data_IF_823689051986
#
_entry.id   IF_823689051986
#
_cell.length_a   1.000
_cell.length_b   1.000
_cell.length_c   1.000
_cell.angle_alpha   90.00
_cell.angle_beta   90.00
_cell.angle_gamma   90.00
#
_symmetry.space_group_name_H-M   'P 1'
#
loop_
_entity.id
_entity.type
_entity.pdbx_description
1 polymer ?
#
# COMPACT_ATOMS: atom_id res chain seq x y z
N UNK A 1 -5.87 -35.46 21.77
CA UNK A 1 -4.52 -34.93 21.34
C UNK A 1 -5.18 -33.60 20.52
N UNK A 2 -4.97 -32.70 21.17
CA UNK A 2 -4.94 -31.16 20.61
C UNK A 2 -3.79 -31.11 19.32
N UNK A 3 -3.88 -31.84 17.93
CA UNK A 3 -2.92 -31.13 16.97
C UNK A 3 -3.32 -29.59 16.65
N UNK A 4 -1.60 -29.10 17.32
CA UNK A 4 -1.92 -27.45 16.78
C UNK A 4 -1.16 -27.65 14.82
N UNK A 5 -1.97 -27.25 14.46
CA UNK A 5 -1.87 -27.13 13.02
C UNK A 5 -1.05 -26.14 12.87
N UNK A 6 0.13 -26.02 12.85
CA UNK A 6 1.29 -25.13 12.34
C UNK A 6 1.10 -24.15 10.86
N UNK A 7 0.19 -23.44 11.12
CA UNK A 7 0.25 -22.50 9.48
C UNK A 7 1.41 -22.20 9.07
N UNK A 8 1.82 -23.16 8.27
CA UNK A 8 3.23 -22.91 7.44
C UNK A 8 2.83 -21.83 6.50
N UNK A 9 3.35 -20.91 6.73
CA UNK A 9 3.73 -19.28 6.24
C UNK A 9 4.45 -19.94 5.07
N UNK A 10 4.05 -20.21 3.89
CA UNK A 10 4.57 -20.44 2.65
C UNK A 10 5.62 -19.10 2.32
N UNK A 11 6.53 -19.63 1.86
CA UNK A 11 7.87 -18.98 1.23
C UNK A 11 7.15 -18.22 0.54
N UNK A 12 7.45 -16.40 0.40
CA UNK A 12 6.94 -15.98 -0.79
C UNK A 12 8.13 -15.78 -1.98
N UNK A 13 8.10 -15.71 -3.09
CA UNK A 13 9.28 -15.51 -4.11
C UNK A 13 9.98 -14.15 -4.10
N UNK A 14 11.58 -14.21 -4.10
CA UNK A 14 12.18 -12.92 -4.54
C UNK A 14 11.44 -11.57 -4.92
N UNK A 15 11.81 -10.62 -4.53
CA UNK A 15 11.08 -9.39 -4.52
C UNK A 15 9.80 -9.11 -4.54
N UNK A 16 9.03 -9.93 -3.96
CA UNK A 16 7.67 -9.93 -3.40
C UNK A 16 7.20 -9.67 -1.78
N UNK A 17 6.70 -9.05 -1.85
CA UNK A 17 6.20 -8.54 -0.17
C UNK A 17 4.62 -8.22 0.35
N UNK A 18 4.54 -8.61 1.22
CA UNK A 18 2.38 -8.39 1.55
C UNK A 18 2.48 -7.27 2.89
N UNK A 19 1.81 -7.15 3.12
CA UNK A 19 1.27 -6.32 4.83
C UNK A 19 -0.15 -6.55 5.13
N UNK A 20 -0.21 -6.84 6.39
CA UNK A 20 -1.97 -6.15 6.33
C UNK A 20 -1.60 -5.15 7.45
N UNK A 21 -2.87 -4.34 8.01
CA UNK A 21 -2.76 -3.14 8.62
C UNK A 21 -4.12 -2.57 8.79
N UNK A 22 -4.49 -1.25 8.85
CA UNK A 22 -5.33 -0.18 8.77
C UNK A 22 -4.93 1.12 8.01
N UNK A 23 -5.76 1.25 7.60
CA UNK A 23 -5.83 2.28 6.53
C UNK A 23 -7.27 3.43 7.05
N UNK A 24 -7.07 5.01 7.64
CA UNK A 24 -7.33 5.86 7.64
C UNK A 24 -7.66 6.91 6.59
N UNK A 25 -8.77 6.96 6.39
CA UNK A 25 -9.01 7.86 4.68
C UNK A 25 -10.26 9.13 5.56
N UNK A 26 -9.30 10.70 5.31
CA UNK A 26 -10.38 11.21 5.30
C UNK A 26 -10.24 12.19 4.56
N UNK A 27 -11.30 12.85 3.83
CA UNK A 27 -12.02 13.86 3.31
C UNK A 27 -12.61 14.98 4.10
N UNK A 28 -12.78 16.06 3.45
CA UNK A 28 -14.34 17.09 3.79
C UNK A 28 -15.37 16.56 3.94
N UNK A 29 -15.97 15.61 3.23
CA UNK A 29 -17.07 14.46 3.51
C UNK A 29 -17.35 13.56 3.91
N UNK A 30 -16.35 12.67 4.47
CA UNK A 30 -16.54 11.39 4.87
C UNK A 30 -15.22 11.36 6.13
N UNK A 31 -15.07 10.04 6.20
CA UNK A 31 -13.91 9.80 7.46
C UNK A 31 -14.22 8.25 7.66
N UNK A 32 -12.94 7.14 6.93
CA UNK A 32 -13.31 5.73 7.21
C UNK A 32 -11.89 4.96 7.52
N UNK A 33 -12.68 4.43 8.06
CA UNK A 33 -11.01 3.15 8.83
C UNK A 33 -11.52 1.85 8.36
N UNK A 34 -10.69 1.37 7.30
CA UNK A 34 -10.62 0.15 6.61
C UNK A 34 -9.45 -0.42 7.27
N UNK A 35 -9.47 -2.17 6.82
CA UNK A 35 -8.50 -3.11 6.73
C UNK A 35 -8.06 -2.91 5.50
N UNK A 36 -6.73 -2.98 5.34
CA UNK A 36 -5.85 -3.12 4.28
C UNK A 36 -5.14 -4.12 4.26
N UNK A 37 -5.33 -5.15 3.13
CA UNK A 37 -4.59 -5.96 2.42
C UNK A 37 -3.59 -6.07 1.31
N UNK A 38 -2.27 -5.43 1.31
CA UNK A 38 -1.44 -5.11 -0.13
C UNK A 38 -0.80 -6.76 -0.31
N UNK A 39 -0.60 -6.72 -1.44
CA UNK A 39 0.37 -7.83 -2.03
C UNK A 39 0.83 -7.38 -3.35
N UNK A 40 2.59 -7.39 -3.03
CA UNK A 40 3.35 -6.53 -4.17
C UNK A 40 4.45 -7.71 -4.82
N UNK A 41 4.34 -8.34 -6.11
CA UNK A 41 5.09 -8.78 -7.11
C UNK A 41 5.63 -7.80 -8.10
N UNK A 42 6.22 -7.59 -8.22
CA UNK A 42 7.45 -6.67 -9.51
C UNK A 42 6.26 -5.20 -9.25
N UNK A 43 6.44 -5.37 -10.49
CA UNK A 43 5.31 -3.82 -10.53
C UNK A 43 3.50 -3.97 -10.49
N UNK A 44 3.67 -5.48 -10.26
CA UNK A 44 1.65 -5.80 -9.40
C UNK A 44 1.84 -5.68 -8.68
N UNK A 45 0.24 -5.20 -8.53
CA UNK A 45 0.08 -4.78 -6.61
C UNK A 45 -1.10 -5.34 -6.57
N UNK A 46 -1.86 -5.48 -5.41
CA UNK A 46 -3.08 -6.21 -5.21
C UNK A 46 -3.34 -5.61 -4.01
N UNK A 47 -4.37 -5.05 -3.74
CA UNK A 47 -4.84 -4.31 -2.39
C UNK A 47 -6.53 -5.06 -2.17
N UNK A 48 -6.63 -5.39 -1.19
CA UNK A 48 -7.92 -5.53 -0.56
C UNK A 48 -8.30 -5.02 0.38
N UNK A 49 -9.06 -4.42 0.42
CA UNK A 49 -10.01 -2.76 1.12
C UNK A 49 -11.14 -3.74 1.84
N UNK A 50 -11.38 -3.81 3.40
CA UNK A 50 -12.60 -4.47 3.29
C UNK A 50 -13.17 -3.36 4.70
N UNK A 51 -14.49 -3.42 5.27
CA UNK A 51 -14.80 -2.35 6.12
C UNK A 51 -15.02 -3.25 7.63
N UNK A 52 -15.88 -2.77 8.11
CA UNK A 52 -16.27 -3.80 9.72
C UNK A 52 -16.85 -4.97 9.17
N UNK A 53 -16.34 -5.65 10.01
CA UNK A 53 -16.54 -7.40 10.14
C UNK A 53 -15.85 -8.43 8.63
N UNK A 54 -15.01 -7.42 8.37
CA UNK A 54 -14.24 -7.98 7.11
C UNK A 54 -14.95 -8.39 6.24
N UNK A 55 -16.05 -7.32 5.31
CA UNK A 55 -16.96 -7.14 4.60
C UNK A 55 -16.04 -6.44 3.43
N UNK A 56 -16.02 -7.02 1.84
CA UNK A 56 -14.22 -6.53 1.36
C UNK A 56 -15.72 -5.38 0.65
N UNK A 57 -14.87 -4.43 0.80
CA UNK A 57 -15.35 -3.08 -0.01
C UNK A 57 -14.33 -2.66 -0.91
N UNK A 58 -13.53 -2.93 -1.49
CA UNK A 58 -13.27 -2.67 -2.95
C UNK A 58 -12.07 -3.57 -3.31
N UNK A 59 -11.73 -4.05 -4.07
CA UNK A 59 -9.81 -4.38 -4.67
C UNK A 59 -9.79 -3.59 -5.65
N UNK A 60 -8.02 -3.28 -5.16
CA UNK A 60 -7.63 -2.37 -6.72
C UNK A 60 -6.38 -3.51 -6.70
N UNK A 61 -6.25 -3.34 -8.48
CA UNK A 61 -5.23 -4.03 -8.76
C UNK A 61 -4.50 -2.50 -9.59
N UNK A 62 -2.97 -3.01 -9.64
CA UNK A 62 -2.38 -2.34 -10.54
C UNK A 62 -1.32 -3.13 -11.03
N UNK A 63 -1.01 -3.12 -12.73
CA UNK A 63 -0.29 -3.58 -13.24
C UNK A 63 0.18 -2.85 -14.85
N UNK A 64 1.29 -2.72 -15.02
CA UNK A 64 1.45 -2.28 -16.29
C UNK A 64 0.74 -0.50 -16.98
N UNK A 65 0.77 0.11 -15.62
CA UNK A 65 0.38 1.35 -16.34
C UNK A 65 -1.30 0.94 -15.82
N UNK A 66 -1.95 0.37 -15.66
CA UNK A 66 -3.52 -0.01 -15.62
C UNK A 66 -3.54 0.04 -13.98
N UNK A 67 -4.88 0.58 -13.44
CA UNK A 67 -5.27 0.60 -12.34
C UNK A 67 -6.28 0.52 -12.16
N UNK A 68 -7.37 -1.44 -11.65
CA UNK A 68 -8.55 -1.54 -12.10
C UNK A 68 -8.82 -1.34 -10.45
N UNK A 69 -9.93 -0.54 -10.54
CA UNK A 69 -10.73 -0.60 -9.19
C UNK A 69 -12.01 -1.54 -9.42
N UNK A 70 -12.13 -2.43 -8.21
CA UNK A 70 -13.71 -2.93 -8.21
C UNK A 70 -13.90 -3.27 -6.85
N UNK A 71 -15.37 -2.20 -6.87
CA UNK A 71 -16.55 -2.11 -5.94
C UNK A 71 -17.60 -3.11 -5.93
N UNK A 72 -17.73 -4.31 -5.56
CA UNK A 72 -18.70 -4.82 -5.33
C UNK A 72 -19.15 -5.39 -6.71
N UNK A 73 -18.22 -6.04 -7.91
CA UNK A 73 -18.58 -6.26 -9.17
C UNK A 73 -18.80 -4.64 -10.33
N UNK A 74 -18.53 -3.34 -9.73
CA UNK A 74 -18.37 -2.17 -11.10
C UNK A 74 -17.03 -2.23 -10.38
N UNK A 75 -16.45 -2.56 -11.62
CA UNK A 75 -15.16 -2.29 -12.23
C UNK A 75 -15.01 -1.19 -13.13
N UNK A 76 -13.87 -0.36 -12.92
CA UNK A 76 -13.39 0.78 -13.19
C UNK A 76 -11.84 0.58 -13.51
N UNK A 77 -11.66 1.15 -15.00
CA UNK A 77 -10.03 0.92 -15.52
C UNK A 77 -9.49 2.78 -15.39
N UNK A 78 -8.28 2.77 -14.96
CA UNK A 78 -7.85 3.77 -15.27
C UNK A 78 -6.17 3.65 -15.44
N UNK A 79 -5.91 4.69 -16.30
CA UNK A 79 -4.54 4.49 -17.12
C UNK A 79 -3.17 5.52 -15.63
N UNK A 80 -2.07 5.50 -15.99
CA UNK A 80 -1.27 6.58 -14.91
C UNK A 80 -1.56 7.67 -14.95
N UNK A 81 -2.17 8.21 -16.22
CA UNK A 81 -2.25 9.69 -15.98
C UNK A 81 -3.55 10.33 -16.12
N UNK A 82 -4.44 8.93 -15.91
CA UNK A 82 -5.97 9.31 -15.71
C UNK A 82 -6.43 9.82 -14.31
N UNK A 83 -7.08 10.72 -14.09
CA UNK A 83 -7.76 11.49 -12.55
C UNK A 83 -8.49 10.49 -12.26
N UNK A 84 -8.61 10.24 -11.06
CA UNK A 84 -9.80 9.50 -9.92
C UNK A 84 -10.81 9.75 -10.19
N UNK A 85 -11.80 9.47 -10.27
CA UNK A 85 -13.25 9.48 -10.10
C UNK A 85 -14.22 8.87 -9.21
N UNK A 86 -13.49 8.33 -8.09
CA UNK A 86 -13.87 7.57 -6.73
C UNK A 86 -14.38 8.87 -6.09
N UNK A 87 -15.21 8.45 -5.16
CA UNK A 87 -15.96 8.89 -3.76
C UNK A 87 -14.69 9.86 -3.28
N UNK A 88 -14.37 11.09 -3.00
CA UNK A 88 -13.24 12.17 -2.14
C UNK A 88 -12.33 11.87 -2.82
N UNK A 89 -12.06 11.54 -3.98
CA UNK A 89 -10.70 11.45 -4.64
C UNK A 89 -11.10 11.85 -6.32
N UNK A 90 -12.03 12.34 -6.54
CA UNK A 90 -12.47 13.08 -7.90
C UNK A 90 -11.18 14.00 -8.12
N UNK A 91 -11.15 13.94 -9.89
CA UNK A 91 -10.04 14.85 -10.35
C UNK A 91 -8.69 14.64 -9.52
N UNK A 92 -8.24 13.59 -8.73
CA UNK A 92 -7.13 13.92 -7.91
C UNK A 92 -5.77 12.58 -9.04
N UNK A 93 -4.59 12.52 -8.94
CA UNK A 93 -3.70 11.82 -9.72
C UNK A 93 -3.11 11.45 -8.88
N UNK A 94 -3.54 9.92 -8.08
CA UNK A 94 -2.78 8.99 -7.24
C UNK A 94 -1.22 9.22 -7.94
N UNK A 95 -0.37 9.15 -6.70
CA UNK A 95 0.84 8.80 -7.07
C UNK A 95 1.37 6.95 -7.20
N UNK A 96 0.57 6.31 -7.31
CA UNK A 96 0.63 4.92 -7.60
C UNK A 96 1.54 4.28 -7.66
N UNK A 97 2.47 4.43 -9.04
CA UNK A 97 3.62 3.71 -9.31
C UNK A 97 4.60 3.96 -8.07
N UNK A 98 4.72 5.56 -7.21
CA UNK A 98 5.68 6.17 -6.22
C UNK A 98 5.60 5.48 -5.15
N UNK A 99 4.26 5.41 -4.89
CA UNK A 99 3.51 4.61 -3.79
C UNK A 99 3.98 3.18 -2.74
N UNK A 100 4.14 2.11 -4.49
CA UNK A 100 4.46 1.23 -3.76
C UNK A 100 5.85 1.01 -3.50
N UNK A 101 6.86 2.18 -3.71
CA UNK A 101 8.34 2.69 -3.45
C UNK A 101 8.04 2.87 -1.93
N UNK A 102 7.41 3.96 -2.11
CA UNK A 102 7.72 4.81 -0.97
C UNK A 102 6.94 3.69 0.48
N UNK A 103 5.99 2.92 0.46
CA UNK A 103 5.51 2.61 1.53
C UNK A 103 6.59 1.33 1.75
N UNK A 104 7.48 0.81 1.19
CA UNK A 104 9.08 0.41 2.11
C UNK A 104 9.94 1.23 2.16
N UNK A 105 9.64 2.44 2.01
CA UNK A 105 10.73 3.17 2.38
C UNK A 105 11.90 3.48 1.57
N UNK A 106 11.25 3.41 0.37
CA UNK A 106 12.31 3.31 -1.14
C UNK A 106 12.04 4.16 -1.96
N UNK A 107 13.04 4.81 -2.88
CA UNK A 107 12.54 5.71 -3.70
C UNK A 107 12.30 4.55 -5.00
N UNK A 108 11.73 5.78 -6.35
CA UNK A 108 11.26 4.82 -7.66
C UNK A 108 12.31 4.78 -8.19
N UNK A 109 13.42 5.31 -7.88
CA UNK A 109 15.05 5.05 -9.03
C UNK A 109 15.65 3.82 -8.38
N UNK A 110 15.46 2.85 -8.91
CA UNK A 110 16.58 1.60 -8.35
C UNK A 110 16.49 1.07 -6.88
N UNK A 111 15.13 1.15 -6.36
CA UNK A 111 14.50 0.91 -5.35
C UNK A 111 15.59 1.47 -3.85
N UNK A 112 16.48 2.11 -3.85
CA UNK A 112 17.17 2.64 -2.43
C UNK A 112 16.46 3.03 -2.23
N UNK A 113 16.90 3.14 -0.45
CA UNK A 113 16.44 3.34 0.35
C UNK A 113 16.31 4.88 0.59
N UNK A 114 14.73 5.43 1.18
CA UNK A 114 14.68 7.20 0.86
C UNK A 114 15.52 7.50 2.35
N UNK A 115 16.66 8.75 1.69
CA UNK A 115 17.47 9.50 2.27
C UNK A 115 16.54 10.22 3.23
N UNK A 116 15.19 10.72 3.44
CA UNK A 116 14.30 11.57 4.55
C UNK A 116 13.39 10.52 4.85
N UNK A 117 13.08 10.69 5.63
CA UNK A 117 11.20 10.40 5.54
C UNK A 117 10.21 10.75 5.71
N UNK A 118 10.33 11.65 4.44
CA UNK A 118 9.08 12.41 3.84
C UNK A 118 9.71 12.50 2.39
N UNK A 119 8.68 12.97 1.78
CA UNK A 119 8.88 12.78 0.07
C UNK A 119 7.55 13.64 -0.43
N UNK A 120 7.94 14.87 -0.95
CA UNK A 120 7.01 15.65 -1.98
C UNK A 120 6.96 14.95 -3.67
N UNK A 121 5.74 15.16 -3.94
CA UNK A 121 5.36 15.01 -5.30
C UNK A 121 4.06 15.81 -5.38
N UNK A 122 4.61 16.81 -6.19
CA UNK A 122 3.10 17.60 -7.05
C UNK A 122 2.54 18.47 -5.42
N UNK A 123 1.12 18.33 -5.11
CA UNK A 123 0.37 18.54 -4.19
C UNK A 123 0.53 17.17 -3.01
N UNK A 124 1.04 16.57 -3.32
CA UNK A 124 1.41 14.80 -2.38
C UNK A 124 2.19 15.13 -1.44
N UNK A 125 2.04 14.90 -0.35
CA UNK A 125 2.71 14.77 0.75
C UNK A 125 3.15 13.51 1.37
N UNK A 126 4.16 12.92 0.94
CA UNK A 126 4.60 11.18 2.11
C UNK A 126 5.07 11.17 2.86
N UNK A 127 5.14 11.28 4.17
CA UNK A 127 5.56 10.87 5.68
C UNK A 127 5.78 9.52 6.32
N UNK A 128 6.80 8.73 6.45
CA UNK A 128 7.19 7.69 7.68
C UNK A 128 7.54 8.62 9.12
N UNK A 129 6.63 7.73 9.58
CA UNK A 129 6.29 8.65 11.28
C UNK A 129 6.70 7.23 12.06
N UNK A 130 7.19 5.95 11.54
CA UNK A 130 7.23 5.23 12.88
C UNK A 130 8.24 3.82 11.54
N UNK A 131 8.83 3.48 11.96
CA UNK A 131 9.67 2.35 11.38
C UNK A 131 10.23 1.32 12.06
N UNK A 132 9.41 -0.03 11.75
CA UNK A 132 10.40 -1.02 12.67
C UNK A 132 10.87 -1.86 11.36
N UNK A 133 11.47 -3.38 12.15
CA UNK A 133 12.83 -3.93 11.80
C UNK A 133 12.29 -4.26 10.30
N UNK A 134 11.02 -5.06 10.15
CA UNK A 134 10.94 -5.29 8.24
C UNK A 134 10.59 -3.96 7.37
N UNK A 135 10.40 -2.89 8.02
CA UNK A 135 10.10 -1.70 7.45
C UNK A 135 9.04 -0.84 8.28
N UNK A 136 8.62 0.29 7.22
CA UNK A 136 7.79 1.51 7.60
C UNK A 136 6.40 0.73 8.51
N UNK A 137 5.85 1.14 9.42
CA UNK A 137 4.90 0.75 10.67
C UNK A 137 3.92 1.89 10.51
N UNK A 138 4.10 3.20 10.32
CA UNK A 138 3.11 4.12 10.31
C UNK A 138 3.54 5.22 9.25
N UNK A 139 2.73 5.52 8.48
CA UNK A 139 2.91 6.36 6.86
C UNK A 139 1.44 7.31 7.03
N UNK A 140 2.11 8.10 6.27
CA UNK A 140 0.97 9.32 6.22
C UNK A 140 0.49 9.75 4.34
N UNK A 141 -0.53 9.77 3.51
CA UNK A 141 -0.17 10.45 2.56
C UNK A 141 -1.29 11.63 2.53
N UNK A 142 -0.85 13.21 2.03
CA UNK A 142 -1.52 13.82 2.84
C UNK A 142 -1.33 14.71 1.22
N UNK A 143 -2.69 15.14 0.65
CA UNK A 143 -2.95 16.53 -0.50
C UNK A 143 -4.18 17.40 0.47
N UNK A 144 -4.35 18.42 0.00
CA UNK A 144 -5.38 19.51 0.02
C UNK A 144 -6.16 18.38 0.34
N UNK A 145 -6.97 18.13 -0.29
CA UNK A 145 -8.28 17.37 -0.23
C UNK A 145 -8.81 15.71 0.61
N UNK A 146 -7.49 15.19 0.69
CA UNK A 146 -7.44 14.18 1.36
C UNK A 146 -6.31 13.63 2.39
N UNK A 147 -6.68 13.00 3.27
CA UNK A 147 -5.55 12.54 4.28
C UNK A 147 -5.90 10.65 4.42
N UNK A 148 -4.63 9.99 3.99
CA UNK A 148 -4.39 8.48 4.25
C UNK A 148 -3.64 8.69 5.50
N UNK A 149 -4.11 7.86 6.34
CA UNK A 149 -3.19 6.96 7.73
C UNK A 149 -2.87 6.27 7.25
N UNK A 150 -1.98 5.10 7.01
CA UNK A 150 -1.45 3.88 7.24
C UNK A 150 -0.79 3.28 8.60
N UNK A 151 -1.21 2.15 8.91
CA UNK A 151 -0.70 1.69 10.15
C UNK A 151 -0.43 -0.11 9.78
N UNK A 152 0.63 -0.57 9.59
CA UNK A 152 0.98 -1.81 9.35
C UNK A 152 1.12 -2.48 10.43
N UNK A 153 0.02 -3.97 10.55
CA UNK A 153 0.13 -4.70 11.28
C UNK A 153 1.27 -6.07 11.44
N UNK A 154 1.81 -6.32 10.21
CA UNK A 154 2.63 -7.33 10.29
C UNK A 154 3.10 -6.99 8.28
N UNK A 155 4.30 -7.03 8.24
CA UNK A 155 5.14 -7.35 7.14
C UNK A 155 5.56 -8.88 6.91
N UNK A 156 5.32 -9.22 5.34
CA UNK A 156 5.61 -10.40 5.05
C UNK A 156 7.11 -10.13 4.06
N UNK A 157 7.91 -10.71 3.82
CA UNK A 157 8.88 -10.05 3.03
C UNK A 157 9.75 -11.58 2.67
N UNK A 158 10.18 -11.58 1.52
CA UNK A 158 11.24 -12.28 1.08
C UNK A 158 12.19 -12.45 1.73
N UNK A 159 12.73 -13.40 1.95
CA UNK A 159 14.56 -13.77 2.74
C UNK A 159 15.46 -13.23 1.80
N UNK A 160 14.92 -12.90 0.54
CA UNK A 160 16.39 -12.65 -0.32
C UNK A 160 16.55 -10.96 -0.55
N UNK A 161 15.83 -10.47 0.38
CA UNK A 161 15.94 -8.74 0.23
C UNK A 161 16.55 -8.54 1.29
N UNK A 162 17.07 -9.44 2.48
CA UNK A 162 18.01 -9.25 3.43
C UNK A 162 19.29 -8.80 2.66
N UNK A 163 20.07 -7.50 2.70
CA UNK A 163 21.06 -6.83 2.28
C UNK A 163 22.33 -7.74 3.06
N UNK A 164 22.74 -8.28 2.05
CA UNK A 164 24.54 -9.10 3.05
C UNK A 164 25.28 -8.04 3.55
N UNK A 165 25.06 -7.67 4.78
CA UNK A 165 26.01 -6.90 5.37
C UNK A 165 27.37 -7.31 5.20
N UNK A 166 27.98 -6.66 4.33
CA UNK A 166 29.27 -6.86 4.00
C UNK A 166 30.26 -6.74 5.21
N UNK A 167 30.47 -7.84 6.16
CA UNK A 167 31.69 -8.12 6.72
C UNK A 167 32.65 -7.20 6.27
#
# INVERSE_FOLDING_TARGET
>A
LSGCVAHRIEPIPPGVWRFSGKLSLQTSEESRILSIDWYQAGEVSEIVLKGPLGVKVATIRADQGELIVDRGGQVVRYRDDDVLMQTGFEGLKLPWKSLSYWVRGHTEHGGQQLTSSEVKRGDWYFRITETGIEGPLAMTLEHPRVKLRLRVRQWVISAEETPLQKI
#
